data_IF_479378917866
#
_entry.id   IF_479378917866
#
_cell.length_a   1.000
_cell.length_b   1.000
_cell.length_c   1.000
_cell.angle_alpha   90.00
_cell.angle_beta   90.00
_cell.angle_gamma   90.00
#
_symmetry.space_group_name_H-M   'P 1'
#
loop_
_entity.id
_entity.type
_entity.pdbx_description
1 polymer ?
#
# COMPACT_ATOMS: atom_id res chain seq x y z
N UNK A 1 5.14 -46.86 0.96
CA UNK A 1 5.12 -46.82 2.53
C UNK A 1 5.75 -46.28 3.08
N UNK A 2 6.10 -45.29 3.69
CA UNK A 2 5.36 -44.31 3.72
C UNK A 2 6.37 -42.76 3.38
N UNK A 3 5.75 -41.77 2.42
CA UNK A 3 5.26 -40.27 2.87
C UNK A 3 5.99 -40.00 4.55
N UNK A 4 6.20 -39.11 4.13
CA UNK A 4 6.26 -37.93 5.69
C UNK A 4 6.79 -36.79 4.96
N UNK A 5 5.41 -35.41 4.29
CA UNK A 5 5.64 -34.48 3.47
C UNK A 5 6.24 -33.38 4.56
N UNK A 6 6.89 -32.24 3.69
CA UNK A 6 6.30 -30.82 3.94
C UNK A 6 6.50 -30.25 5.22
N UNK A 7 7.40 -29.32 5.85
CA UNK A 7 6.83 -27.86 6.03
C UNK A 7 7.78 -27.08 5.68
N UNK A 8 8.31 -26.39 4.99
CA UNK A 8 8.89 -24.94 4.87
C UNK A 8 8.12 -24.23 5.90
N UNK A 9 8.79 -23.02 6.41
CA UNK A 9 8.21 -22.04 7.55
C UNK A 9 7.56 -21.35 6.15
N UNK A 10 6.07 -21.13 6.24
CA UNK A 10 4.99 -20.36 5.55
C UNK A 10 5.17 -18.84 6.56
N UNK A 11 5.71 -18.50 5.43
CA UNK A 11 6.01 -16.59 5.96
C UNK A 11 4.96 -16.08 5.15
N UNK A 12 4.03 -16.40 4.87
CA UNK A 12 2.41 -15.97 4.30
C UNK A 12 1.77 -15.51 5.97
N UNK A 13 2.24 -14.79 6.66
CA UNK A 13 1.44 -14.33 7.81
C UNK A 13 0.87 -13.26 7.34
N UNK A 14 -0.79 -13.41 6.54
CA UNK A 14 -2.01 -12.30 7.10
C UNK A 14 -2.03 -11.11 7.66
N UNK A 15 -1.84 -10.31 6.80
CA UNK A 15 -2.50 -9.17 7.42
C UNK A 15 -3.74 -9.53 8.19
N UNK A 16 -3.65 -9.29 9.33
CA UNK A 16 -5.32 -9.09 9.81
C UNK A 16 -6.25 -8.30 9.40
N UNK A 17 -7.36 -8.57 8.38
CA UNK A 17 -8.30 -7.75 8.44
C UNK A 17 -8.37 -6.00 7.83
N UNK A 18 -7.69 -5.86 7.66
CA UNK A 18 -7.51 -4.02 6.86
C UNK A 18 -7.90 -4.05 5.02
N UNK A 19 -9.00 -4.41 4.76
CA UNK A 19 -9.27 -3.70 3.63
C UNK A 19 -8.50 -2.87 2.90
N UNK A 20 -7.58 -2.51 1.46
CA UNK A 20 -6.92 -1.37 1.93
C UNK A 20 -7.74 -0.47 1.24
N UNK A 21 -8.82 -0.61 0.79
CA UNK A 21 -10.07 0.00 -0.12
C UNK A 21 -11.05 1.08 0.85
N UNK A 22 -11.00 0.65 2.24
CA UNK A 22 -11.75 1.35 3.12
C UNK A 22 -10.19 1.72 4.63
N UNK A 23 -9.76 1.36 4.26
CA UNK A 23 -8.18 1.64 5.78
C UNK A 23 -8.23 3.90 5.64
N UNK A 24 -8.52 3.90 6.75
CA UNK A 24 -8.41 5.33 7.20
C UNK A 24 -7.27 5.64 7.75
N UNK A 25 -6.51 7.14 7.21
CA UNK A 25 -5.61 7.64 7.64
C UNK A 25 -5.56 7.72 8.88
N UNK A 26 -4.11 7.52 9.39
CA UNK A 26 -3.54 7.50 10.69
C UNK A 26 -2.74 6.92 10.87
N UNK A 27 -2.08 6.98 12.37
CA UNK A 27 -0.88 6.10 12.49
C UNK A 27 -1.15 4.84 12.33
N UNK A 28 -1.94 4.10 12.46
CA UNK A 28 -1.82 2.80 12.52
C UNK A 28 -1.78 1.75 10.84
N UNK A 29 -2.17 3.19 10.06
CA UNK A 29 -2.01 2.62 8.70
C UNK A 29 -0.43 3.04 8.21
N UNK A 30 -0.17 4.14 8.92
CA UNK A 30 1.38 4.85 8.70
C UNK A 30 2.54 3.53 9.24
N UNK A 31 2.39 2.73 10.04
CA UNK A 31 2.94 2.29 10.59
C UNK A 31 2.70 1.02 10.00
N UNK A 32 1.70 0.09 9.51
CA UNK A 32 1.58 -1.07 8.73
C UNK A 32 2.75 -0.48 7.50
N UNK A 33 2.42 0.40 6.95
CA UNK A 33 3.27 1.07 5.64
C UNK A 33 5.04 0.76 6.35
N UNK A 34 5.43 1.52 6.93
CA UNK A 34 6.42 1.58 7.32
C UNK A 34 7.62 0.09 8.19
N UNK A 35 6.75 -0.55 8.83
CA UNK A 35 7.39 -1.61 8.89
C UNK A 35 6.63 -3.29 8.24
N UNK A 36 5.80 -3.66 7.60
CA UNK A 36 5.20 -4.38 7.23
C UNK A 36 5.57 -4.48 5.05
N UNK A 37 5.47 -2.86 5.25
CA UNK A 37 5.51 -2.63 3.43
C UNK A 37 7.02 -2.29 3.54
N UNK A 38 7.68 -1.34 3.94
CA UNK A 38 8.47 -1.06 3.87
C UNK A 38 9.55 -1.68 4.25
N UNK A 39 9.89 -2.11 5.18
CA UNK A 39 10.21 -3.08 5.60
C UNK A 39 11.33 -2.74 7.26
N UNK A 40 11.16 -1.54 7.44
CA UNK A 40 11.81 -0.92 8.79
C UNK A 40 11.43 -1.36 10.14
N UNK A 41 12.46 -1.72 10.87
CA UNK A 41 12.51 -1.80 12.16
C UNK A 41 11.27 -1.32 12.84
N UNK A 42 10.61 -2.41 14.21
CA UNK A 42 9.63 -1.68 14.80
C UNK A 42 9.75 -0.93 15.68
N UNK A 43 10.77 -0.46 15.90
CA UNK A 43 11.35 0.48 16.56
C UNK A 43 11.04 1.39 16.52
N UNK A 44 11.33 2.09 14.92
CA UNK A 44 11.66 3.30 14.49
C UNK A 44 10.01 3.39 14.18
N UNK A 45 10.13 5.15 14.22
CA UNK A 45 8.66 5.93 14.59
C UNK A 45 8.72 5.97 12.77
N UNK A 46 7.13 5.47 12.46
CA UNK A 46 6.98 5.79 11.03
C UNK A 46 6.08 7.42 10.88
N UNK A 47 6.81 7.52 9.40
CA UNK A 47 6.09 9.02 9.28
C UNK A 47 4.87 9.30 9.04
N UNK A 48 4.09 10.14 8.71
CA UNK A 48 2.75 10.66 8.95
C UNK A 48 2.38 9.83 7.36
N UNK A 49 2.88 9.04 6.56
CA UNK A 49 2.56 8.97 4.92
C UNK A 49 0.69 8.91 4.61
N UNK A 50 0.09 8.98 5.12
CA UNK A 50 -1.49 8.83 5.26
C UNK A 50 -1.82 10.48 5.86
N UNK A 51 -1.30 11.31 6.20
CA UNK A 51 -1.96 12.70 6.46
C UNK A 51 -0.60 13.37 5.97
N UNK A 52 0.08 13.46 5.47
CA UNK A 52 0.96 14.30 5.36
C UNK A 52 1.22 14.09 3.87
N UNK A 53 1.00 14.86 2.70
CA UNK A 53 1.43 14.95 1.49
C UNK A 53 2.95 14.90 0.78
N UNK A 54 3.87 15.85 1.45
CA UNK A 54 5.45 14.89 1.34
C UNK A 54 5.65 14.14 1.45
N UNK A 55 5.44 13.37 2.72
CA UNK A 55 5.53 11.92 3.24
C UNK A 55 5.32 11.47 2.27
N UNK A 56 3.76 11.64 1.82
CA UNK A 56 3.14 10.34 1.06
C UNK A 56 4.27 10.45 -0.85
N UNK A 57 4.21 11.50 -1.07
CA UNK A 57 5.33 11.58 -1.90
C UNK A 57 6.48 11.05 -2.32
N UNK A 58 7.56 10.99 -1.08
CA UNK A 58 8.42 9.90 -1.06
C UNK A 58 8.24 8.57 -1.07
N UNK A 59 6.95 8.30 -0.01
CA UNK A 59 6.51 6.98 -0.43
C UNK A 59 6.42 6.75 -2.15
N UNK A 60 5.01 7.29 -2.74
CA UNK A 60 5.25 7.21 -4.21
C UNK A 60 6.59 6.82 -4.98
N UNK A 61 7.48 7.32 -4.38
CA UNK A 61 8.58 7.44 -5.32
C UNK A 61 9.32 6.28 -4.76
N UNK A 62 9.69 6.43 -3.83
CA UNK A 62 9.71 4.88 -3.02
C UNK A 62 9.11 3.53 -3.89
N UNK A 63 7.87 3.90 -4.05
CA UNK A 63 7.79 2.76 -4.29
C UNK A 63 7.32 2.30 -6.23
N UNK A 64 7.13 3.14 -6.50
CA UNK A 64 8.01 3.48 -7.65
C UNK A 64 9.11 2.77 -8.78
N UNK A 65 10.17 3.42 -7.35
CA UNK A 65 11.33 2.72 -7.30
C UNK A 65 11.60 1.05 -7.24
N UNK A 66 10.89 0.83 -6.04
CA UNK A 66 11.20 -0.60 -5.55
C UNK A 66 10.29 -1.64 -6.41
N UNK A 67 9.58 -1.01 -6.91
CA UNK A 67 8.15 -2.41 -8.11
C UNK A 67 8.86 -2.03 -9.57
N UNK A 68 9.01 -1.35 -9.80
CA UNK A 68 9.13 -0.51 -11.57
C UNK A 68 8.11 0.08 -12.38
N UNK A 69 7.26 0.23 -11.55
CA UNK A 69 5.56 0.76 -11.65
C UNK A 69 5.63 1.97 -11.63
N UNK A 70 4.96 2.95 -12.15
CA UNK A 70 4.89 4.40 -12.17
C UNK A 70 3.52 4.43 -11.70
N UNK A 71 3.14 5.07 -10.26
CA UNK A 71 2.28 5.64 -9.56
C UNK A 71 1.19 6.71 -10.01
N UNK A 72 0.09 6.31 -10.99
CA UNK A 72 -0.48 8.22 -11.10
C UNK A 72 -1.46 8.41 -10.36
N UNK A 73 -1.83 9.29 -9.94
CA UNK A 73 -2.06 10.07 -9.06
C UNK A 73 -2.97 11.88 -9.87
N UNK A 74 -4.12 11.19 -9.34
CA UNK A 74 -5.32 12.97 -10.21
C UNK A 74 -6.47 12.64 -8.90
N UNK A 75 -6.83 14.23 -9.79
CA UNK A 75 -8.33 14.32 -8.92
C UNK A 75 -9.74 14.10 -9.18
N UNK A 76 -10.59 13.62 -8.47
CA UNK A 76 -12.01 13.17 -9.34
C UNK A 76 -12.69 14.14 -9.09
N UNK A 77 -14.21 14.18 -9.58
CA UNK A 77 -15.17 15.08 -9.37
C UNK A 77 -16.01 14.31 -8.15
N UNK A 78 -15.30 13.28 -7.55
CA UNK A 78 -16.61 12.53 -6.80
C UNK A 78 -16.64 13.28 -5.32
N UNK A 79 -17.96 13.39 -4.77
CA UNK A 79 -17.84 14.17 -3.31
C UNK A 79 -17.42 13.42 -2.58
N UNK A 80 -16.67 14.25 -1.57
CA UNK A 80 -16.00 13.15 -0.75
C UNK A 80 -14.88 11.99 -1.23
N UNK A 81 -14.47 11.94 -2.36
CA UNK A 81 -13.32 11.42 -2.71
C UNK A 81 -12.77 11.67 -4.14
N UNK A 82 -12.13 13.00 -3.43
CA UNK A 82 -11.24 13.57 -4.59
C UNK A 82 -10.19 13.75 -5.53
N UNK A 83 -9.64 12.15 -4.78
CA UNK A 83 -8.36 11.84 -5.15
C UNK A 83 -8.06 10.12 -6.13
N UNK A 84 -7.24 9.97 -6.77
CA UNK A 84 -7.12 8.46 -7.10
C UNK A 84 -5.62 8.17 -7.34
N UNK A 85 -5.48 6.83 -7.10
CA UNK A 85 -4.50 6.81 -7.49
C UNK A 85 -4.43 5.20 -8.06
N UNK A 86 -3.58 5.32 -8.84
CA UNK A 86 -3.40 4.04 -10.13
C UNK A 86 -2.05 3.76 -10.26
N UNK A 87 -2.11 2.25 -10.24
CA UNK A 87 -0.76 1.14 -10.82
C UNK A 87 -1.05 0.45 -12.48
N UNK A 88 -0.25 0.28 -13.13
CA UNK A 88 -1.02 -0.61 -14.24
C UNK A 88 0.72 -1.54 -14.78
N UNK A 89 0.12 -2.93 -14.32
CA UNK A 89 1.85 -3.87 -14.41
C UNK A 89 1.74 -4.48 -15.64
N UNK A 90 0.29 -4.83 -16.20
CA UNK A 90 -0.03 -5.24 -17.47
C UNK A 90 -1.24 -4.50 -18.18
N UNK A 91 -1.31 -4.16 -19.46
CA UNK A 91 -2.55 -4.13 -20.04
C UNK A 91 -3.95 -3.96 -19.84
N UNK A 92 -3.84 -4.86 -18.85
CA UNK A 92 -5.40 -5.57 -18.69
C UNK A 92 -5.92 -5.60 -17.32
N UNK A 93 -5.11 -5.45 -16.51
CA UNK A 93 -5.89 -5.02 -14.89
C UNK A 93 -5.00 -3.58 -14.18
N UNK A 94 -5.43 -2.91 -14.16
CA UNK A 94 -5.13 -1.78 -14.02
C UNK A 94 -5.89 -1.88 -12.14
N UNK A 95 -5.08 -1.23 -10.91
CA UNK A 95 -5.20 -1.29 -9.98
C UNK A 95 -4.94 0.24 -9.63
N UNK A 96 -6.26 0.31 -9.21
CA UNK A 96 -7.49 1.72 -8.46
C UNK A 96 -7.86 1.61 -7.26
N UNK A 97 -7.63 2.85 -7.10
CA UNK A 97 -8.26 3.27 -5.27
C UNK A 97 -8.70 4.95 -5.44
N UNK A 98 -9.35 5.26 -4.79
CA UNK A 98 -10.25 6.46 -4.90
C UNK A 98 -10.11 6.87 -3.18
N UNK A 99 -9.90 8.44 -2.66
CA UNK A 99 -9.50 8.61 -1.16
C UNK A 99 -10.07 10.13 -1.39
N UNK A 100 -10.05 10.44 -0.10
CA UNK A 100 -10.69 11.64 0.71
C UNK A 100 -9.29 12.43 0.24
N UNK A 101 -8.28 12.31 0.48
CA UNK A 101 -7.10 12.86 0.28
C UNK A 101 -5.67 12.27 -0.34
N UNK A 102 -5.10 13.51 -1.26
CA UNK A 102 -3.81 12.73 -2.17
C UNK A 102 -3.15 11.36 -1.01
N UNK A 103 -2.46 11.97 -0.20
CA UNK A 103 -1.60 11.12 0.71
C UNK A 103 -2.42 9.77 1.28
N UNK A 104 -3.80 9.36 1.40
CA UNK A 104 -4.15 8.39 1.94
C UNK A 104 -4.45 7.85 0.33
N UNK A 105 -4.90 7.92 -0.85
CA UNK A 105 -4.71 7.09 -1.72
C UNK A 105 -3.71 6.81 -2.13
N UNK A 106 -2.66 7.81 -2.05
CA UNK A 106 -1.49 6.59 -2.45
C UNK A 106 -0.74 5.84 -1.12
N UNK A 107 -1.19 6.17 -0.16
CA UNK A 107 -1.11 4.67 1.11
C UNK A 107 -1.76 3.73 0.14
N UNK A 108 -3.53 3.92 0.16
CA UNK A 108 -4.62 2.73 -0.32
C UNK A 108 -3.62 1.79 -1.12
N UNK A 109 -3.23 2.36 -2.58
CA UNK A 109 -2.58 2.01 -3.63
C UNK A 109 -1.52 1.06 -3.42
N UNK A 110 -0.63 1.66 -2.54
CA UNK A 110 0.85 0.60 -1.47
C UNK A 110 0.38 -0.09 -1.36
N UNK A 111 -0.67 -0.51 -0.08
CA UNK A 111 -0.62 -1.54 0.52
C UNK A 111 -1.61 -2.72 -0.94
N UNK A 112 -2.30 -2.06 -2.00
CA UNK A 112 -2.55 -3.47 -3.09
C UNK A 112 -1.59 -3.68 -3.90
N UNK A 113 -0.32 -3.07 -3.84
CA UNK A 113 0.76 -3.11 -4.83
C UNK A 113 1.25 -4.14 -4.18
N UNK A 114 1.82 -4.45 -2.60
CA UNK A 114 2.35 -5.20 -2.17
C UNK A 114 1.43 -6.97 -1.90
N UNK A 115 0.61 -6.70 -2.18
CA UNK A 115 -0.56 -8.35 -2.23
C UNK A 115 -1.03 -8.79 -3.48
N UNK A 116 -0.44 -7.94 -4.07
CA UNK A 116 -0.84 -8.93 -5.54
C UNK A 116 0.81 -9.75 -5.93
N UNK A 117 0.81 -10.29 -5.07
CA UNK A 117 1.86 -11.36 -5.87
C UNK A 117 1.13 -12.86 -6.22
#
# INVERSE_FOLDING_TARGET
MSENDDKGPNSARLMPHLDPYQSEAGPELDSLIHHQVLGNPRTEASPCYSTDSEQAEELKKMMETRYGTTFMCGRTSIRGKAWFARYEIDRGNPTEVIAETYALAVCRLTLLRTVSR
#
